data_IF_612814155041
#
_entry.id   IF_612814155041
#
_cell.length_a   1.000
_cell.length_b   1.000
_cell.length_c   1.000
_cell.angle_alpha   90.00
_cell.angle_beta   90.00
_cell.angle_gamma   90.00
#
_symmetry.space_group_name_H-M   'P 1'
#
loop_
_entity.id
_entity.type
_entity.pdbx_description
1 polymer ?
#
# COMPACT_ATOMS: atom_id res chain seq x y z
N UNK A 1 -14.24 -34.01 -6.06
CA UNK A 1 -13.36 -32.94 -5.99
C UNK A 1 -14.11 -31.02 -6.00
N UNK A 2 -14.18 -30.79 -5.54
CA UNK A 2 -14.45 -29.34 -5.04
C UNK A 2 -13.39 -28.85 -5.95
N UNK A 3 -13.72 -28.10 -7.07
CA UNK A 3 -13.59 -27.05 -7.41
C UNK A 3 -13.15 -25.21 -7.22
N UNK A 4 -11.92 -25.42 -6.24
CA UNK A 4 -11.43 -23.78 -5.52
C UNK A 4 -11.22 -23.35 -6.56
N UNK A 5 -12.55 -22.19 -7.11
CA UNK A 5 -12.29 -20.96 -7.91
C UNK A 5 -10.87 -20.63 -7.33
N UNK A 6 -9.73 -20.90 -7.98
CA UNK A 6 -8.90 -19.96 -7.70
C UNK A 6 -8.87 -18.35 -8.12
N UNK A 7 -9.24 -17.45 -7.16
CA UNK A 7 -9.61 -16.18 -7.88
C UNK A 7 -7.70 -15.21 -7.83
N UNK A 8 -7.03 -15.03 -8.91
CA UNK A 8 -5.58 -14.54 -8.87
C UNK A 8 -6.26 -13.13 -8.15
N UNK A 9 -5.22 -12.87 -6.64
CA UNK A 9 -5.27 -11.36 -6.54
C UNK A 9 -4.85 -10.34 -7.09
N UNK A 10 -5.56 -9.24 -6.27
CA UNK A 10 -4.91 -8.03 -7.40
C UNK A 10 -3.14 -8.21 -7.65
N UNK A 11 -3.25 -7.58 -9.05
CA UNK A 11 -1.30 -7.15 -9.32
C UNK A 11 -1.16 -6.13 -8.91
N UNK A 12 0.01 -5.73 -8.71
CA UNK A 12 1.18 -4.28 -8.55
C UNK A 12 -0.06 -3.12 -9.05
N UNK A 13 -0.15 -2.87 -10.10
CA UNK A 13 -1.36 -1.89 -11.02
C UNK A 13 -2.17 -2.00 -10.30
N UNK A 14 -2.99 -2.96 -9.69
CA UNK A 14 -4.11 -2.42 -9.22
C UNK A 14 -3.82 -1.60 -8.06
N UNK A 15 -3.02 -1.45 -7.60
CA UNK A 15 -2.41 -0.35 -6.66
C UNK A 15 -1.75 0.81 -7.62
N UNK A 16 -0.69 0.30 -7.64
CA UNK A 16 0.16 1.44 -8.15
C UNK A 16 0.17 1.89 -9.67
N UNK A 17 -0.49 2.77 -9.95
CA UNK A 17 -1.15 3.53 -11.30
C UNK A 17 0.33 4.53 -11.90
N UNK A 18 1.30 4.75 -10.90
CA UNK A 18 2.66 5.19 -11.98
C UNK A 18 3.62 5.59 -10.87
N UNK A 19 4.67 4.72 -11.29
CA UNK A 19 5.61 5.48 -10.32
C UNK A 19 6.91 5.88 -11.17
N UNK A 20 7.90 6.89 -10.67
CA UNK A 20 9.08 7.16 -11.64
C UNK A 20 9.98 5.81 -12.40
N UNK A 21 10.09 4.82 -11.16
CA UNK A 21 11.01 3.60 -11.40
C UNK A 21 10.68 2.39 -10.40
N UNK A 22 10.66 1.40 -10.97
CA UNK A 22 10.64 0.11 -10.12
C UNK A 22 11.68 -0.21 -9.23
N UNK A 23 12.83 0.22 -9.66
CA UNK A 23 13.98 -0.18 -8.91
C UNK A 23 14.13 0.80 -7.63
N UNK A 24 12.99 1.61 -7.55
CA UNK A 24 13.45 2.18 -6.00
C UNK A 24 12.17 1.58 -5.05
N UNK A 25 11.62 0.33 -5.74
CA UNK A 25 10.41 -0.70 -4.84
C UNK A 25 11.71 -1.39 -4.29
N UNK A 26 11.09 -1.49 -2.64
CA UNK A 26 12.04 -1.90 -1.63
C UNK A 26 11.09 -3.15 -1.08
N UNK A 27 11.79 -4.22 -0.24
CA UNK A 27 11.33 -5.25 0.23
C UNK A 27 11.04 -4.38 2.13
N UNK A 28 9.78 -4.07 2.34
CA UNK A 28 9.64 -4.11 3.96
C UNK A 28 9.21 -5.22 4.80
N UNK A 29 9.94 -5.50 6.08
CA UNK A 29 9.17 -6.77 6.54
C UNK A 29 7.47 -6.14 7.15
N UNK A 30 6.59 -7.62 6.94
CA UNK A 30 5.33 -7.80 7.02
C UNK A 30 4.99 -9.16 7.84
N UNK A 31 4.11 -8.64 8.68
CA UNK A 31 3.59 -10.18 9.52
C UNK A 31 3.14 -10.83 8.59
N UNK A 32 3.41 -12.63 8.50
CA UNK A 32 2.95 -13.28 8.09
C UNK A 32 1.39 -13.28 7.40
N UNK A 33 1.72 -13.64 6.24
CA UNK A 33 0.06 -13.87 5.72
C UNK A 33 -0.69 -12.06 5.15
N UNK A 34 -0.18 -11.20 4.97
CA UNK A 34 -0.38 -9.72 4.91
C UNK A 34 -0.43 -10.01 3.20
N UNK A 35 -1.61 -9.02 2.79
CA UNK A 35 -1.60 -9.28 1.69
C UNK A 35 -1.73 -7.62 0.98
N UNK A 36 -1.33 -7.73 -0.58
CA UNK A 36 -1.60 -6.30 -1.17
C UNK A 36 -2.76 -5.62 -1.13
N UNK A 37 -2.98 -4.30 -0.52
CA UNK A 37 -3.49 -3.45 -0.05
C UNK A 37 -3.10 -3.36 1.16
N UNK A 38 -2.72 -3.74 1.66
CA UNK A 38 -3.11 -3.90 3.33
C UNK A 38 -1.51 -2.47 3.44
N UNK A 39 -1.60 -1.62 4.67
CA UNK A 39 -0.87 -0.87 5.02
C UNK A 39 0.42 -1.27 6.42
N UNK A 40 1.38 -1.30 5.83
CA UNK A 40 2.82 -1.81 6.61
C UNK A 40 3.65 -0.33 7.30
N UNK A 41 4.35 -1.01 8.15
CA UNK A 41 5.36 0.29 8.81
C UNK A 41 6.78 0.12 7.38
N UNK A 42 7.05 1.74 7.62
CA UNK A 42 8.17 1.57 6.55
C UNK A 42 8.87 2.62 7.22
N UNK A 43 10.02 1.96 8.02
CA UNK A 43 11.35 2.63 8.39
C UNK A 43 12.15 3.68 7.46
N UNK A 44 11.86 3.52 6.17
CA UNK A 44 12.79 4.55 5.52
C UNK A 44 11.89 5.94 5.47
N UNK A 45 9.90 5.75 6.39
CA UNK A 45 10.13 7.24 5.79
C UNK A 45 9.72 8.08 7.39
N UNK A 46 10.71 7.72 8.28
CA UNK A 46 10.40 8.07 9.55
C UNK A 46 9.23 7.78 9.99
N UNK A 47 8.98 6.53 10.47
CA UNK A 47 7.67 5.23 10.91
C UNK A 47 6.48 5.62 10.05
N UNK A 48 6.42 6.20 8.88
CA UNK A 48 5.21 6.74 7.85
C UNK A 48 4.94 4.86 7.36
N UNK A 49 3.22 4.81 7.68
CA UNK A 49 2.96 3.23 6.58
C UNK A 49 3.05 3.59 5.32
N UNK A 50 3.36 2.72 4.32
CA UNK A 50 2.90 2.28 2.93
C UNK A 50 2.23 1.42 2.79
N UNK A 51 1.30 1.54 1.83
CA UNK A 51 0.93 0.28 1.01
C UNK A 51 1.52 -0.94 0.88
N UNK A 52 1.65 -2.25 0.85
CA UNK A 52 2.08 -3.49 0.55
C UNK A 52 1.87 -3.27 -1.42
N UNK A 53 2.23 -3.43 -2.22
CA UNK A 53 2.08 -4.01 -3.35
C UNK A 53 2.00 -5.44 -3.66
N UNK A 54 2.69 -6.12 -2.63
CA UNK A 54 2.16 -7.59 -3.18
C UNK A 54 2.07 -8.37 -1.53
N UNK A 55 1.45 -9.56 -2.22
CA UNK A 55 1.29 -10.37 -0.80
C UNK A 55 2.62 -10.71 -0.30
N UNK A 56 2.48 -10.98 0.88
CA UNK A 56 3.49 -11.22 2.20
C UNK A 56 4.46 -12.60 1.70
N UNK A 57 5.66 -12.51 1.19
CA UNK A 57 6.68 -13.98 0.69
C UNK A 57 7.66 -13.59 1.76
N UNK A 58 8.06 -15.15 2.16
CA UNK A 58 9.37 -14.92 3.03
C UNK A 58 9.63 -14.11 4.30
N UNK A 59 8.09 -12.81 4.58
CA UNK A 59 8.35 -12.34 5.83
C UNK A 59 8.39 -10.57 4.81
N UNK A 60 8.15 -10.72 4.01
CA UNK A 60 8.00 -9.14 3.00
C UNK A 60 7.22 -8.82 2.29
N UNK A 61 7.51 -7.92 2.04
CA UNK A 61 6.27 -7.01 0.54
C UNK A 61 6.89 -6.06 0.35
N UNK A 62 6.90 -6.20 -0.88
CA UNK A 62 7.15 -4.83 -2.02
C UNK A 62 6.39 -3.40 -1.61
N UNK A 63 6.91 -2.54 -1.61
CA UNK A 63 6.45 -1.23 -1.20
C UNK A 63 7.08 -0.21 -2.22
N UNK A 64 6.43 0.93 -2.81
CA UNK A 64 6.47 1.76 -3.52
C UNK A 64 7.25 3.03 -2.87
N UNK A 65 8.74 3.63 -1.76
CA UNK A 65 8.57 4.75 -1.08
C UNK A 65 8.21 6.22 -1.67
N UNK A 66 8.81 6.67 -2.68
CA UNK A 66 8.55 7.83 -3.45
C UNK A 66 7.79 7.83 -4.51
N UNK A 67 7.84 8.88 -4.99
CA UNK A 67 7.64 9.33 -6.52
C UNK A 67 6.42 8.73 -7.12
N UNK A 68 5.14 8.05 -6.66
CA UNK A 68 4.41 7.62 -7.37
C UNK A 68 3.36 7.54 -7.32
N UNK A 69 2.60 7.03 -7.82
CA UNK A 69 0.63 7.43 -7.78
C UNK A 69 -0.12 5.88 -7.14
N UNK A 70 -0.66 5.74 -6.17
CA UNK A 70 -1.20 4.93 -5.88
C UNK A 70 -3.04 4.72 -5.81
N UNK A 71 -3.45 4.26 -6.15
CA UNK A 71 -5.11 3.80 -5.99
C UNK A 71 -5.32 3.45 -5.25
N UNK A 72 -6.26 3.81 -4.11
CA UNK A 72 -6.83 3.29 -3.45
C UNK A 72 -8.13 2.80 -3.22
N UNK A 73 -8.67 2.48 -4.24
CA UNK A 73 -10.29 2.17 -4.91
C UNK A 73 -10.38 0.47 -4.35
N UNK A 74 -9.52 -0.37 -3.98
CA UNK A 74 -9.57 -1.55 -3.38
C UNK A 74 -9.11 -1.94 -2.22
N UNK A 75 -9.21 -0.45 -1.29
CA UNK A 75 -8.57 -0.37 -0.10
C UNK A 75 -9.42 0.04 0.72
N UNK A 76 -9.83 -0.19 1.88
CA UNK A 76 -10.79 -0.35 3.01
C UNK A 76 -10.50 1.11 3.49
N UNK A 77 -11.22 1.88 3.59
CA UNK A 77 -11.28 3.30 4.33
C UNK A 77 -10.55 3.43 5.37
N UNK A 78 -11.05 2.40 6.27
CA UNK A 78 -10.82 1.54 8.03
C UNK A 78 -8.87 1.69 7.95
N UNK A 79 -9.27 1.12 7.11
CA UNK A 79 -7.20 0.68 6.49
C UNK A 79 -6.77 2.26 6.51
N UNK A 80 -6.92 3.09 5.68
CA UNK A 80 -6.65 4.50 5.02
C UNK A 80 -6.64 5.09 6.75
N UNK A 81 -7.52 5.37 7.12
CA UNK A 81 -7.48 5.85 8.06
C UNK A 81 -6.77 6.08 9.50
N UNK A 82 -6.76 4.48 9.75
CA UNK A 82 -5.74 3.96 10.78
C UNK A 82 -3.87 4.09 10.36
N UNK A 83 -4.15 4.37 8.71
CA UNK A 83 -2.18 4.52 8.27
C UNK A 83 -2.04 5.78 8.67
N UNK A 84 -2.59 6.99 8.29
CA UNK A 84 -2.76 8.54 8.50
C UNK A 84 -1.84 8.25 10.15
N UNK A 85 -0.67 8.95 9.93
CA UNK A 85 -0.26 9.38 11.58
C UNK A 85 -0.74 10.47 12.58
N UNK A 86 -1.59 11.21 11.43
CA UNK A 86 -1.92 12.83 11.58
C UNK A 86 -3.61 12.94 11.63
N UNK A 87 -4.71 12.91 12.15
CA UNK A 87 -5.94 13.31 11.87
C UNK A 87 -6.81 12.20 11.63
N UNK A 88 -6.05 10.87 11.57
CA UNK A 88 -7.04 9.64 11.23
C UNK A 88 -7.90 9.63 10.35
N UNK A 89 -7.47 10.29 9.04
CA UNK A 89 -8.46 10.02 7.78
C UNK A 89 -7.67 10.16 6.20
N UNK A 90 -8.23 10.30 5.37
CA UNK A 90 -7.63 9.94 4.19
C UNK A 90 -6.82 11.75 3.86
N UNK A 91 -7.04 12.63 4.15
CA UNK A 91 -6.56 13.86 4.45
C UNK A 91 -5.15 13.64 4.78
N UNK A 92 -4.77 12.94 6.25
CA UNK A 92 -3.47 12.61 6.82
C UNK A 92 -2.71 11.80 5.98
N UNK A 93 -3.12 10.95 5.26
CA UNK A 93 -2.60 9.59 4.73
C UNK A 93 -1.88 10.49 3.71
N UNK A 94 -2.76 11.12 3.38
CA UNK A 94 -1.88 12.14 1.82
C UNK A 94 -0.79 13.16 2.43
N UNK A 95 -1.00 13.98 2.92
CA UNK A 95 -0.11 14.73 3.95
C UNK A 95 1.27 14.34 4.14
N UNK A 96 1.35 13.04 5.24
CA UNK A 96 2.16 11.73 5.34
C UNK A 96 2.89 11.76 3.36
N UNK A 97 1.84 10.84 2.67
CA UNK A 97 2.37 11.01 1.23
C UNK A 97 3.66 12.39 0.99
N UNK A 98 2.85 13.72 0.66
CA UNK A 98 3.43 14.50 0.16
C UNK A 98 5.11 15.08 0.25
N UNK A 99 5.91 14.97 1.62
CA UNK A 99 7.36 15.05 1.14
C UNK A 99 7.99 14.07 0.34
N UNK A 100 7.05 13.16 -0.02
CA UNK A 100 7.59 12.07 -0.29
C UNK A 100 7.53 11.53 -2.21
N UNK A 101 6.22 12.80 -2.32
CA UNK A 101 6.01 12.52 -3.66
C UNK A 101 4.89 11.30 -4.11
N UNK A 102 4.43 11.26 -3.25
CA UNK A 102 3.41 9.92 -3.13
C UNK A 102 1.88 10.77 -3.27
N UNK A 103 1.28 10.66 -4.34
CA UNK A 103 0.13 11.09 -4.51
C UNK A 103 -1.38 9.91 -4.09
N UNK A 104 -1.91 9.96 -3.42
CA UNK A 104 -2.87 8.94 -3.11
C UNK A 104 -4.51 9.66 -4.08
N UNK A 105 -5.22 8.39 -4.44
CA UNK A 105 -6.23 8.58 -5.83
C UNK A 105 -6.84 7.88 -5.25
N UNK A 106 -8.31 7.66 -5.85
CA UNK A 106 -9.39 6.83 -5.87
C UNK A 106 -9.97 6.82 -4.57
N UNK A 107 -11.45 6.63 -4.79
CA UNK A 107 -12.65 6.21 -3.24
C UNK A 107 -11.77 5.02 -2.85
N UNK A 108 -11.39 4.82 -1.60
CA UNK A 108 -11.24 3.81 -0.67
C UNK A 108 -12.68 2.85 -0.37
N UNK A 109 -12.95 1.75 -0.25
CA UNK A 109 -14.14 1.04 0.09
C UNK A 109 -14.32 1.57 1.12
N UNK A 110 -16.06 1.26 1.50
CA UNK A 110 -16.42 1.71 2.97
C UNK A 110 -16.08 0.42 3.40
#
# INVERSE_FOLDING_TARGET
MSNKVETLGPVIGAFLKYEATPLTRVAATAAKGTKAGTFVDAPLRDGKKLLALTDEDGGKVLVQPHNCVIDLSLVKAADVNAAASTGGNLEGLKKDGDPYGIVYQGTPQA
#
